data_IF_315278655837
#
_entry.id   IF_315278655837
#
_cell.length_a   1.000
_cell.length_b   1.000
_cell.length_c   1.000
_cell.angle_alpha   90.00
_cell.angle_beta   90.00
_cell.angle_gamma   90.00
#
_symmetry.space_group_name_H-M   'P 1'
#
loop_
_entity.id
_entity.type
_entity.pdbx_description
1 polymer ?
#
# COMPACT_ATOMS: atom_id res chain seq x y z
N UNK A 1 3.42 -13.95 -34.05
CA UNK A 1 2.80 -14.31 -32.99
C UNK A 1 3.43 -14.51 -31.96
N UNK A 2 4.48 -14.73 -31.54
CA UNK A 2 4.97 -15.02 -29.91
C UNK A 2 5.14 -13.36 -29.86
N UNK A 3 5.94 -12.88 -30.51
CA UNK A 3 5.91 -11.48 -30.36
C UNK A 3 5.30 -10.29 -30.13
N UNK A 4 3.92 -10.37 -30.56
CA UNK A 4 2.69 -9.75 -30.33
C UNK A 4 1.95 -9.98 -29.25
N UNK A 5 2.01 -11.77 -29.18
CA UNK A 5 1.37 -11.69 -27.24
C UNK A 5 2.41 -11.14 -26.26
N UNK A 6 3.44 -11.07 -26.46
CA UNK A 6 4.41 -10.99 -25.45
C UNK A 6 4.43 -8.95 -25.68
N UNK A 7 4.50 -8.34 -26.24
CA UNK A 7 4.06 -7.36 -26.39
C UNK A 7 2.66 -6.72 -25.71
N UNK A 8 1.60 -7.32 -26.25
CA UNK A 8 0.76 -7.33 -25.51
C UNK A 8 0.51 -7.98 -24.07
N UNK A 9 0.97 -8.42 -23.41
CA UNK A 9 1.04 -8.92 -22.12
C UNK A 9 2.24 -7.90 -21.33
N UNK A 10 3.29 -7.25 -21.67
CA UNK A 10 3.73 -6.02 -21.58
C UNK A 10 3.31 -4.99 -21.47
N UNK A 11 2.37 -4.58 -22.61
CA UNK A 11 1.49 -3.32 -22.33
C UNK A 11 0.25 -3.46 -20.99
N UNK A 12 -0.50 -4.63 -21.14
CA UNK A 12 -1.26 -5.34 -19.94
C UNK A 12 -0.42 -4.77 -18.64
N UNK A 13 0.43 -5.58 -18.65
CA UNK A 13 1.60 -5.02 -16.87
C UNK A 13 1.75 -3.43 -17.03
N UNK A 14 2.63 -2.63 -18.42
CA UNK A 14 3.29 -1.60 -17.66
C UNK A 14 2.31 -0.21 -17.99
N UNK A 15 1.45 -0.54 -18.56
CA UNK A 15 0.10 0.40 -18.71
C UNK A 15 -1.19 0.33 -18.01
N UNK A 16 -1.52 -0.84 -17.58
CA UNK A 16 -2.92 -1.31 -16.92
C UNK A 16 -2.78 -1.71 -15.56
N UNK A 17 -2.02 -2.59 -15.65
CA UNK A 17 -1.38 -3.34 -14.09
C UNK A 17 -0.89 -2.52 -13.00
N UNK A 18 -0.05 -1.64 -13.79
CA UNK A 18 1.53 -0.92 -12.84
C UNK A 18 0.21 0.33 -12.62
N UNK A 19 -1.07 0.79 -13.16
CA UNK A 19 -1.59 1.81 -12.44
C UNK A 19 -2.85 1.52 -11.25
N UNK A 20 -2.54 1.81 -10.02
CA UNK A 20 -3.18 1.19 -8.61
C UNK A 20 -4.94 1.30 -9.13
N UNK A 21 -5.13 2.39 -9.46
CA UNK A 21 -6.47 3.07 -10.27
C UNK A 21 -7.06 1.94 -10.75
N UNK A 22 -6.47 1.77 -11.93
CA UNK A 22 -6.85 0.34 -12.75
C UNK A 22 -6.87 -0.74 -12.48
N UNK A 23 -5.92 -1.36 -11.69
CA UNK A 23 -5.67 -2.69 -10.79
C UNK A 23 -7.05 -2.36 -9.74
N UNK A 24 -6.97 -1.35 -8.58
CA UNK A 24 -8.14 -1.33 -8.03
C UNK A 24 -10.02 -1.92 -9.20
N UNK A 25 -10.14 -0.89 -9.85
CA UNK A 25 -11.07 -0.82 -10.64
C UNK A 25 -11.25 -2.76 -11.73
N UNK A 26 -10.09 -3.17 -11.79
CA UNK A 26 -10.17 -4.89 -12.72
C UNK A 26 -10.11 -5.71 -11.23
N UNK A 27 -9.77 -5.43 -9.69
CA UNK A 27 -9.97 -5.86 -8.98
C UNK A 27 -11.57 -6.07 -8.54
N UNK A 28 -11.85 -4.81 -8.81
CA UNK A 28 -13.79 -4.68 -8.20
C UNK A 28 -14.76 -5.19 -9.41
N UNK A 29 -13.93 -5.07 -10.52
CA UNK A 29 -14.85 -5.95 -11.47
C UNK A 29 -15.09 -7.56 -11.37
N UNK A 30 -13.79 -8.03 -11.40
CA UNK A 30 -13.45 -9.61 -10.90
C UNK A 30 -14.05 -10.09 -9.94
N UNK A 31 -14.18 -9.11 -8.65
CA UNK A 31 -15.03 -9.59 -7.02
C UNK A 31 -16.38 -9.54 -7.78
N UNK A 32 -17.10 -8.53 -7.96
CA UNK A 32 -18.82 -8.91 -8.93
C UNK A 32 -18.58 -9.56 -9.84
N UNK A 33 -18.25 -9.82 -10.91
CA UNK A 33 -18.52 -11.01 -11.38
C UNK A 33 -18.53 -12.28 -10.86
N UNK A 34 -17.59 -12.50 -10.08
CA UNK A 34 -17.52 -13.91 -9.07
C UNK A 34 -18.46 -13.88 -8.14
N UNK A 35 -19.53 -12.40 -7.78
CA UNK A 35 -20.34 -12.69 -7.13
C UNK A 35 -21.73 -12.76 -7.94
N UNK A 36 -21.40 -12.86 -9.57
CA UNK A 36 -22.51 -13.06 -10.44
C UNK A 36 -23.55 -11.92 -10.99
N UNK A 37 -22.81 -10.15 -10.60
CA UNK A 37 -23.43 -9.62 -10.42
C UNK A 37 -23.90 -8.81 -11.80
N UNK A 38 -25.14 -8.63 -12.26
CA UNK A 38 -24.83 -7.77 -13.80
C UNK A 38 -23.83 -7.09 -14.73
N UNK A 39 -23.59 -6.76 -15.92
CA UNK A 39 -22.47 -6.25 -16.40
C UNK A 39 -22.35 -5.18 -15.81
N UNK A 40 -23.88 -4.54 -16.01
CA UNK A 40 -23.92 -3.09 -15.94
C UNK A 40 -23.61 -2.21 -14.35
N UNK A 41 -23.96 -3.44 -13.46
CA UNK A 41 -22.82 -3.29 -12.18
C UNK A 41 -21.76 -3.34 -12.09
N UNK A 42 -21.47 -4.23 -12.41
CA UNK A 42 -19.92 -4.73 -13.07
C UNK A 42 -18.97 -3.36 -13.58
N UNK A 43 -19.68 -3.12 -14.65
CA UNK A 43 -19.12 -2.00 -15.25
C UNK A 43 -18.92 -0.21 -14.63
N UNK A 44 -20.15 -0.41 -13.91
CA UNK A 44 -20.44 0.88 -13.03
C UNK A 44 -19.66 0.66 -12.08
N UNK A 45 -19.62 0.01 -10.81
CA UNK A 45 -18.54 -0.60 -9.49
C UNK A 45 -17.19 -0.22 -10.26
N UNK A 46 -16.57 -0.81 -11.05
CA UNK A 46 -15.13 -0.67 -11.80
C UNK A 46 -14.93 0.60 -11.83
N UNK A 47 -15.81 1.40 -12.76
CA UNK A 47 -15.51 2.68 -12.87
C UNK A 47 -15.74 4.11 -11.61
N UNK A 48 -16.24 3.91 -11.24
CA UNK A 48 -16.63 4.45 -9.51
C UNK A 48 -15.09 3.98 -9.10
N UNK A 49 -14.71 2.67 -8.93
CA UNK A 49 -13.80 2.25 -7.99
C UNK A 49 -12.40 3.03 -8.58
N UNK A 50 -12.23 3.11 -10.01
CA UNK A 50 -11.10 3.61 -10.46
C UNK A 50 -10.92 5.04 -10.53
N UNK A 51 -12.28 5.98 -10.49
CA UNK A 51 -12.25 7.38 -10.25
C UNK A 51 -12.23 7.96 -9.16
N UNK A 52 -12.79 6.66 -8.14
CA UNK A 52 -12.45 7.62 -6.98
C UNK A 52 -10.79 7.34 -6.03
N UNK A 53 -10.83 6.13 -6.53
CA UNK A 53 -8.97 6.02 -6.26
C UNK A 53 -7.97 7.42 -7.02
N UNK A 54 -8.57 7.73 -8.33
CA UNK A 54 -8.05 8.79 -8.85
C UNK A 54 -8.29 9.98 -7.95
N UNK A 55 -9.50 10.38 -7.57
CA UNK A 55 -9.82 11.44 -6.93
C UNK A 55 -9.03 11.61 -5.64
N UNK A 56 -8.56 10.63 -4.87
CA UNK A 56 -8.60 10.45 -3.40
C UNK A 56 -6.44 10.75 -3.79
N UNK A 57 -5.98 10.55 -4.97
CA UNK A 57 -4.72 10.71 -5.24
C UNK A 57 -4.59 12.10 -5.69
N UNK A 58 -5.62 12.62 -6.17
CA UNK A 58 -5.66 14.04 -6.65
C UNK A 58 -5.47 15.06 -5.26
N UNK A 59 -6.29 14.51 -4.78
CA UNK A 59 -6.35 15.43 -3.12
C UNK A 59 -5.15 15.40 -2.81
N UNK A 60 -4.65 13.95 -2.17
CA UNK A 60 -3.72 14.17 -1.50
C UNK A 60 -2.42 14.54 -1.95
N UNK A 61 -2.17 14.78 -3.72
CA UNK A 61 -1.18 15.50 -4.47
C UNK A 61 -1.30 17.13 -4.08
N UNK A 62 -2.74 17.30 -4.17
CA UNK A 62 -2.42 18.57 -3.72
C UNK A 62 -2.57 19.13 -2.09
N UNK A 63 -2.88 18.07 -1.06
CA UNK A 63 -2.37 18.41 0.51
C UNK A 63 -0.93 18.58 0.55
N UNK A 64 0.22 18.20 -0.07
CA UNK A 64 1.23 17.26 -0.33
C UNK A 64 2.29 18.28 -0.77
N UNK A 65 1.73 18.65 -1.90
CA UNK A 65 2.31 20.31 -2.66
C UNK A 65 1.92 21.39 -1.48
N UNK A 66 1.05 21.14 -1.02
CA UNK A 66 0.33 22.55 0.13
C UNK A 66 1.25 22.66 1.29
N UNK A 67 1.77 21.18 1.67
CA UNK A 67 2.69 21.29 2.80
C UNK A 67 4.49 21.15 2.68
N UNK A 68 4.51 21.39 1.22
CA UNK A 68 6.40 21.57 0.73
C UNK A 68 6.30 22.21 1.16
N UNK A 69 5.99 23.75 1.18
CA UNK A 69 6.47 24.94 2.42
C UNK A 69 6.70 25.09 3.46
N UNK A 70 5.89 24.45 3.98
CA UNK A 70 6.03 23.62 5.43
C UNK A 70 7.21 23.24 5.62
N UNK A 71 7.70 21.99 4.92
CA UNK A 71 8.63 21.30 5.28
C UNK A 71 10.28 21.56 5.00
N UNK A 72 9.67 22.84 3.63
CA UNK A 72 11.30 23.74 4.39
C UNK A 72 11.19 24.72 5.08
N UNK A 73 10.18 25.01 5.08
CA UNK A 73 10.64 26.03 6.86
C UNK A 73 11.15 25.33 8.17
N UNK A 74 10.39 24.33 8.05
CA UNK A 74 11.27 22.83 9.45
C UNK A 74 12.52 22.47 9.10
N UNK A 75 12.30 22.63 7.90
CA UNK A 75 14.12 22.05 7.90
C UNK A 75 14.93 23.49 8.05
N UNK A 76 14.92 24.37 7.55
CA UNK A 76 15.51 25.92 7.68
C UNK A 76 15.40 26.00 9.11
N UNK A 77 14.16 25.85 10.07
CA UNK A 77 14.09 26.31 11.23
C UNK A 77 14.58 25.47 11.96
N UNK A 78 14.58 24.26 12.03
CA UNK A 78 15.07 22.89 12.94
C UNK A 78 16.76 22.56 12.86
N UNK A 79 17.03 22.91 11.35
CA UNK A 79 18.76 22.32 10.64
C UNK A 79 18.43 20.47 10.69
N UNK A 80 17.24 19.89 10.83
CA UNK A 80 16.41 19.11 10.54
C UNK A 80 17.05 18.44 9.06
N UNK A 81 17.85 17.47 8.95
CA UNK A 81 18.19 17.11 7.65
C UNK A 81 18.08 15.74 7.51
N UNK A 82 17.13 15.57 6.22
CA UNK A 82 16.41 14.34 6.26
C UNK A 82 15.53 14.26 5.23
N UNK A 83 15.46 12.49 4.10
CA UNK A 83 14.62 12.29 3.73
C UNK A 83 13.37 11.80 4.32
N UNK A 84 12.43 12.57 4.38
CA UNK A 84 10.71 12.02 5.24
C UNK A 84 10.26 11.67 3.94
N UNK A 85 9.84 10.65 4.10
CA UNK A 85 9.08 10.11 2.44
C UNK A 85 7.65 10.11 3.54
N UNK A 86 7.12 11.50 3.20
CA UNK A 86 5.88 12.03 3.58
C UNK A 86 5.36 12.10 2.41
N UNK A 87 4.99 11.44 1.34
CA UNK A 87 4.58 10.97 0.17
C UNK A 87 4.59 9.83 -0.63
N UNK A 88 3.79 9.22 -1.73
CA UNK A 88 4.02 7.97 -2.16
C UNK A 88 5.13 8.34 -3.44
N UNK A 89 4.69 9.78 -3.83
CA UNK A 89 6.05 10.04 -4.89
C UNK A 89 7.17 9.29 -4.54
N UNK A 90 8.21 9.58 -3.55
CA UNK A 90 9.38 9.84 -2.63
C UNK A 90 9.50 7.83 -2.57
N UNK A 91 8.29 7.35 -1.57
CA UNK A 91 8.25 5.98 -2.03
C UNK A 91 8.53 5.13 -3.74
N UNK A 92 7.87 5.98 -4.62
CA UNK A 92 7.62 5.32 -5.67
C UNK A 92 9.13 5.60 -6.12
N UNK A 93 10.06 6.80 -6.28
CA UNK A 93 11.44 6.75 -6.30
C UNK A 93 12.70 5.63 -5.92
N UNK A 94 12.38 4.88 -4.49
CA UNK A 94 12.98 4.47 -3.51
C UNK A 94 12.29 3.07 -4.25
N UNK A 95 11.07 2.83 -4.87
CA UNK A 95 11.16 1.37 -5.67
C UNK A 95 11.85 0.81 -6.88
N UNK A 96 12.04 2.25 -7.25
CA UNK A 96 12.88 1.90 -8.83
C UNK A 96 14.36 1.42 -8.17
N UNK A 97 14.37 1.74 -6.95
CA UNK A 97 15.94 1.74 -6.53
C UNK A 97 15.91 0.02 -5.91
N UNK A 98 14.70 -0.05 -4.88
CA UNK A 98 15.09 -1.35 -3.93
C UNK A 98 13.83 -1.85 -4.20
N UNK A 99 12.71 -2.07 -5.38
CA UNK A 99 11.43 -3.04 -5.76
C UNK A 99 11.76 -4.19 -5.36
N UNK A 100 12.70 -5.02 -5.03
CA UNK A 100 12.93 -6.34 -5.38
C UNK A 100 12.64 -6.81 -3.76
N UNK A 101 13.32 -5.81 -3.15
CA UNK A 101 13.27 -6.29 -1.96
C UNK A 101 11.60 -5.49 -1.06
N UNK A 102 11.21 -4.24 -1.56
CA UNK A 102 9.88 -4.16 -1.30
C UNK A 102 9.25 -5.16 -1.77
N UNK A 103 8.89 -5.76 -2.62
CA UNK A 103 7.97 -6.54 -3.27
C UNK A 103 7.56 -8.19 -2.25
N UNK A 104 9.30 -8.70 -2.08
CA UNK A 104 9.38 -9.18 -1.04
C UNK A 104 8.83 -9.36 0.20
N UNK A 105 9.42 -7.86 1.02
CA UNK A 105 8.95 -7.48 2.37
C UNK A 105 7.62 -7.45 2.30
N UNK A 106 6.69 -7.22 0.81
CA UNK A 106 5.76 -7.21 0.90
C UNK A 106 4.95 -8.15 1.28
N UNK A 107 5.34 -9.27 0.27
CA UNK A 107 4.46 -10.68 0.30
C UNK A 107 5.14 -11.20 1.25
N UNK A 108 6.11 -11.64 1.59
CA UNK A 108 6.30 -12.12 3.22
C UNK A 108 5.76 -11.76 4.27
N UNK A 109 6.32 -10.31 4.55
CA UNK A 109 5.05 -9.77 5.79
C UNK A 109 3.65 -9.77 5.46
N UNK A 110 2.86 -9.94 4.94
CA UNK A 110 1.55 -10.56 4.64
C UNK A 110 1.24 -11.80 5.14
N UNK A 111 2.22 -12.52 4.17
CA UNK A 111 2.23 -14.33 5.00
C UNK A 111 2.12 -14.41 6.18
N UNK A 112 3.23 -13.49 6.98
CA UNK A 112 3.54 -13.20 8.58
C UNK A 112 2.27 -12.75 9.14
N UNK A 113 1.83 -12.11 8.44
CA UNK A 113 0.79 -10.99 9.34
C UNK A 113 -0.77 -12.06 9.45
N UNK A 114 -0.83 -13.08 8.17
CA UNK A 114 -1.98 -14.10 8.26
C UNK A 114 -1.40 -14.98 9.76
N UNK A 115 -0.38 -15.37 9.54
CA UNK A 115 0.05 -16.60 10.48
C UNK A 115 0.02 -16.00 12.02
N UNK A 116 0.43 -14.35 11.81
CA UNK A 116 0.11 -14.26 13.40
C UNK A 116 -1.54 -13.87 13.84
N UNK A 117 -2.20 -13.31 13.08
CA UNK A 117 -3.94 -13.47 12.87
C UNK A 117 -4.28 -14.56 13.27
N UNK A 118 -3.81 -15.67 13.01
CA UNK A 118 -4.24 -17.36 13.03
C UNK A 118 -3.88 -17.46 14.77
N UNK A 119 -2.59 -17.21 14.59
CA UNK A 119 -1.90 -17.96 16.21
C UNK A 119 -2.09 -17.26 17.22
N UNK A 120 -2.22 -15.76 17.16
CA UNK A 120 -2.28 -14.47 18.36
C UNK A 120 -3.72 -14.44 18.45
N UNK A 121 -4.54 -13.65 19.24
CA UNK A 121 -5.71 -13.32 19.91
C UNK A 121 -6.04 -12.14 19.35
N UNK A 122 -5.10 -11.67 18.67
CA UNK A 122 -5.18 -10.23 17.49
C UNK A 122 -5.74 -11.22 16.01
N UNK A 123 -6.64 -11.53 16.02
CA UNK A 123 -7.62 -11.62 14.74
C UNK A 123 -7.77 -10.53 13.95
N UNK A 124 -6.75 -9.46 13.44
CA UNK A 124 -6.88 -8.85 12.81
C UNK A 124 -6.41 -8.94 11.06
N UNK A 125 -6.73 -8.41 10.45
CA UNK A 125 -5.97 -8.43 8.87
C UNK A 125 -6.28 -6.95 7.81
N UNK A 126 -4.47 -6.74 7.48
CA UNK A 126 -4.73 -5.20 7.25
C UNK A 126 -4.68 -5.82 5.68
N UNK A 127 -5.85 -5.35 5.13
CA UNK A 127 -5.94 -5.41 3.79
C UNK A 127 -5.52 -4.02 2.54
N UNK A 128 -5.30 -2.66 3.06
CA UNK A 128 -5.25 -1.93 2.30
C UNK A 128 -3.83 -2.08 1.88
N UNK A 129 -3.91 -2.60 0.42
CA UNK A 129 -2.65 -2.58 -0.32
C UNK A 129 -1.95 -1.76 -0.84
N UNK A 130 -2.36 -0.75 -1.02
CA UNK A 130 -0.90 0.44 -1.18
C UNK A 130 -0.44 1.17 0.33
N UNK A 131 -1.23 0.90 1.11
CA UNK A 131 -0.63 1.19 2.44
C UNK A 131 0.91 0.19 2.84
N UNK A 132 0.01 -1.00 2.88
CA UNK A 132 1.45 -2.25 2.73
C UNK A 132 2.61 -1.46 1.79
N UNK A 133 2.40 -1.52 0.84
CA UNK A 133 3.25 -1.48 -0.25
C UNK A 133 4.22 0.18 0.35
N UNK A 134 3.40 1.03 0.72
CA UNK A 134 4.29 2.14 1.41
C UNK A 134 5.00 1.72 2.34
N UNK A 135 4.14 1.06 3.69
CA UNK A 135 5.27 0.63 4.51
C UNK A 135 6.38 -0.22 4.70
N UNK A 136 6.49 -1.14 3.63
CA UNK A 136 7.35 -2.21 2.93
C UNK A 136 8.44 -1.15 2.17
N UNK A 137 8.21 -0.22 1.91
CA UNK A 137 9.21 0.78 0.87
C UNK A 137 9.64 1.33 2.15
N UNK A 138 8.90 2.42 3.02
CA UNK A 138 9.52 2.63 4.12
C UNK A 138 10.68 2.12 4.98
N UNK A 139 10.10 0.56 5.23
CA UNK A 139 11.01 0.06 6.03
C UNK A 139 12.43 -0.47 5.20
N UNK A 140 12.43 -0.88 3.84
CA UNK A 140 12.91 -1.50 3.70
C UNK A 140 13.68 0.21 3.19
N UNK A 141 13.56 1.52 2.91
CA UNK A 141 14.91 2.35 2.81
C UNK A 141 15.37 2.79 3.99
N UNK A 142 14.74 2.61 5.41
CA UNK A 142 15.27 2.68 6.37
C UNK A 142 16.74 1.29 6.61
N UNK A 143 15.94 0.77 6.60
CA UNK A 143 16.79 -0.49 6.79
C UNK A 143 18.28 -0.88 5.62
N UNK A 144 18.00 -0.21 4.54
CA UNK A 144 18.86 -0.51 3.36
C UNK A 144 20.05 1.15 3.43
N UNK A 145 19.70 1.95 4.38
CA UNK A 145 20.95 3.38 4.82
C UNK A 145 21.63 2.54 5.83
N UNK A 146 21.16 1.54 6.52
CA UNK A 146 21.94 0.43 7.70
C UNK A 146 23.44 -0.11 7.12
N UNK A 147 23.13 -0.31 6.15
CA UNK A 147 24.15 -1.39 5.09
C UNK A 147 24.15 -2.46 5.55
N UNK A 148 22.59 -3.00 6.05
CA UNK A 148 22.81 -4.83 6.65
C UNK A 148 22.94 -5.49 4.82
N UNK A 149 22.81 -6.68 4.91
CA UNK A 149 22.47 -7.55 3.87
C UNK A 149 20.94 -7.79 3.54
N UNK A 150 20.97 -7.66 1.89
CA UNK A 150 19.84 -7.51 1.71
C UNK A 150 18.81 -8.84 2.17
N UNK A 151 19.13 -10.17 2.38
CA UNK A 151 18.69 -10.97 3.35
C UNK A 151 18.19 -10.93 4.41
N UNK A 152 19.20 -9.83 5.34
CA UNK A 152 18.85 -9.41 6.99
C UNK A 152 17.58 -8.60 6.58
N UNK A 153 17.58 -7.64 5.49
CA UNK A 153 16.77 -6.51 5.14
C UNK A 153 15.33 -7.03 4.92
N UNK A 154 15.46 -8.08 3.98
CA UNK A 154 13.80 -8.85 3.84
C UNK A 154 13.51 -9.47 4.76
N UNK A 155 14.22 -10.59 5.82
CA UNK A 155 13.86 -11.53 6.83
C UNK A 155 13.26 -10.24 7.80
N UNK A 156 14.00 -9.05 8.61
CA UNK A 156 13.88 -8.32 9.34
C UNK A 156 12.80 -7.17 8.79
N UNK A 157 12.67 -7.13 7.80
CA UNK A 157 11.53 -6.23 7.04
C UNK A 157 10.17 -6.67 7.32
N UNK A 158 10.07 -8.24 6.56
CA UNK A 158 9.01 -8.99 6.43
C UNK A 158 8.25 -9.15 8.01
N UNK A 159 9.01 -9.48 9.18
CA UNK A 159 8.73 -9.25 10.43
C UNK A 159 8.34 -8.17 10.76
N UNK A 160 8.85 -7.52 10.30
CA UNK A 160 8.43 -5.91 11.32
C UNK A 160 6.77 -5.30 10.45
N UNK A 161 6.93 -5.30 9.26
CA UNK A 161 5.50 -5.75 8.49
C UNK A 161 4.77 -6.63 9.01
N UNK A 162 5.02 -7.54 9.04
CA UNK A 162 3.47 -8.41 9.13
C UNK A 162 3.53 -8.33 10.51
N UNK A 163 4.05 -8.15 12.01
CA UNK A 163 3.83 -7.36 13.23
C UNK A 163 3.28 -5.66 13.14
N UNK A 164 3.12 -4.78 12.15
CA UNK A 164 2.76 -3.84 11.90
C UNK A 164 1.39 -3.85 11.44
N UNK A 165 1.26 -4.95 10.63
CA UNK A 165 -0.25 -4.92 10.06
C UNK A 165 -1.19 -6.08 11.02
N UNK A 166 -0.75 -6.55 11.73
CA UNK A 166 -2.03 -7.06 12.65
C UNK A 166 -1.98 -6.12 14.03
N UNK A 167 -1.08 -5.41 14.40
CA UNK A 167 -1.19 -4.15 15.03
C UNK A 167 -1.88 -3.17 15.49
N UNK A 168 -1.70 -2.76 13.95
CA UNK A 168 -2.22 -1.25 14.42
C UNK A 168 -3.39 -1.46 13.92
N UNK A 169 -4.00 -2.53 13.28
CA UNK A 169 -5.67 -2.43 13.75
C UNK A 169 -6.15 -2.41 15.15
N UNK A 170 -5.22 -3.85 15.50
CA UNK A 170 -5.45 -3.90 17.15
C UNK A 170 -5.48 -2.71 18.06
N UNK A 171 -4.76 -2.27 17.77
CA UNK A 171 -4.71 -0.80 18.28
C UNK A 171 -5.65 0.58 18.05
N UNK A 172 -5.86 0.55 16.56
CA UNK A 172 -6.66 1.17 16.26
C UNK A 172 -8.21 0.90 16.57
N UNK A 173 -8.65 -0.24 16.84
CA UNK A 173 -10.00 -1.16 17.07
C UNK A 173 -10.80 -0.34 18.16
N UNK A 174 -10.24 -0.16 19.42
CA UNK A 174 -10.71 0.44 20.62
C UNK A 174 -11.50 1.87 20.24
N UNK A 175 -10.74 2.51 19.47
CA UNK A 175 -10.93 3.90 19.42
C UNK A 175 -11.88 3.79 18.32
N UNK A 176 -11.74 3.24 16.94
CA UNK A 176 -12.95 3.43 15.64
C UNK A 176 -14.27 2.62 17.01
N UNK A 177 -14.29 1.32 18.05
CA UNK A 177 -15.48 0.96 18.20
C UNK A 177 -16.33 1.99 18.77
N UNK A 178 -15.41 3.42 19.63
CA UNK A 178 -16.26 4.34 20.35
C UNK A 178 -16.55 5.35 18.97
N UNK A 179 -16.15 5.63 17.88
CA UNK A 179 -16.86 6.23 16.71
C UNK A 179 -17.88 5.82 16.32
N UNK A 180 -17.82 4.38 15.99
CA UNK A 180 -19.23 3.79 15.29
C UNK A 180 -20.19 3.45 15.99
N UNK A 181 -20.35 3.78 17.43
CA UNK A 181 -21.43 3.56 17.96
C UNK A 181 -21.31 2.50 18.71
N UNK A 182 -20.39 1.29 19.12
CA UNK A 182 -19.96 0.79 19.42
C UNK A 182 -19.98 -0.47 18.81
N UNK A 183 -20.45 -1.18 17.15
CA UNK A 183 -20.13 -1.70 15.79
C UNK A 183 -18.30 -1.66 16.15
N UNK A 184 -18.44 -3.46 15.82
CA UNK A 184 -17.18 -4.43 15.58
C UNK A 184 -16.48 -4.10 14.58
N UNK A 185 -16.06 -2.74 14.00
CA UNK A 185 -15.53 -2.34 12.76
C UNK A 185 -13.92 -2.29 13.18
N UNK A 186 -13.13 -2.71 11.78
CA UNK A 186 -11.84 -2.24 12.00
C UNK A 186 -10.82 -1.54 11.31
N UNK A 187 -10.17 -1.16 11.31
CA UNK A 187 -9.46 -0.25 10.19
C UNK A 187 -8.24 -0.94 9.66
N UNK A 188 -8.45 -1.25 7.90
CA UNK A 188 -7.18 -2.02 8.02
C UNK A 188 -7.40 -2.30 6.06
#
# INVERSE_FOLDING_TARGET
>A
LMNIALAIVQFLVNEILSVPAFLIGIITAVGLAAMRKSVGQIAGAAIKATLGFLLIGAGAGLVVNSLGPLGKMIEGALGAQGVVPTNEAIAGIAQQQFGSQVAWIMLAGFLISLVLARITPLHYVFLTGHHMLFMATLITIVMASTSMPTSIVIGLGSLLLGVLMVSLPALAHPFTRKITGGEDIAIG
#
